data_IF_595622614385
#
_entry.id   IF_595622614385
#
_cell.length_a   1.000
_cell.length_b   1.000
_cell.length_c   1.000
_cell.angle_alpha   90.00
_cell.angle_beta   90.00
_cell.angle_gamma   90.00
#
_symmetry.space_group_name_H-M   'P 1'
#
loop_
_entity.id
_entity.type
_entity.pdbx_description
1 polymer ?
#
# COMPACT_ATOMS: atom_id res chain seq x y z
N UNK A 1 2.78 -19.07 8.74
CA UNK A 1 3.02 -17.80 9.13
C UNK A 1 3.79 -17.14 7.84
N UNK A 2 3.35 -15.64 8.03
CA UNK A 2 3.67 -15.15 7.08
C UNK A 2 4.66 -13.97 7.16
N UNK A 3 5.98 -14.57 6.02
CA UNK A 3 7.10 -13.62 6.23
C UNK A 3 7.33 -12.13 5.28
N UNK A 4 8.28 -11.57 5.60
CA UNK A 4 8.62 -10.16 4.45
C UNK A 4 7.94 -10.41 2.89
N UNK A 5 8.11 -11.41 2.13
CA UNK A 5 8.36 -11.90 0.99
C UNK A 5 6.76 -11.93 0.96
N UNK A 6 5.80 -13.15 1.67
CA UNK A 6 4.33 -12.37 1.24
C UNK A 6 4.08 -11.40 1.52
N UNK A 7 4.28 -10.34 2.39
CA UNK A 7 4.03 -8.63 2.40
C UNK A 7 4.08 -8.01 0.86
N UNK A 8 5.39 -8.45 0.75
CA UNK A 8 6.15 -7.85 -0.36
C UNK A 8 4.76 -8.27 -1.97
N UNK A 9 4.76 -9.58 -2.02
CA UNK A 9 4.15 -10.29 -2.92
C UNK A 9 2.75 -9.67 -2.39
N UNK A 10 2.27 -9.33 -1.74
CA UNK A 10 1.32 -8.75 -1.42
C UNK A 10 1.31 -7.27 -2.01
N UNK A 11 1.88 -6.40 -1.78
CA UNK A 11 1.92 -5.00 -2.01
C UNK A 11 1.73 -5.08 -3.52
N UNK A 12 3.16 -6.17 -4.31
CA UNK A 12 3.07 -6.26 -5.90
C UNK A 12 1.36 -6.49 -6.15
N UNK A 13 0.42 -7.34 -5.92
CA UNK A 13 -0.79 -7.83 -6.40
C UNK A 13 -1.80 -6.63 -6.05
N UNK A 14 -1.56 -6.17 -4.82
CA UNK A 14 -2.31 -4.69 -4.60
C UNK A 14 -1.99 -3.70 -5.78
N UNK A 15 -0.91 -3.67 -5.98
CA UNK A 15 -0.40 -2.50 -7.36
C UNK A 15 -0.93 -3.04 -8.59
N UNK A 16 -0.57 -4.04 -8.96
CA UNK A 16 -1.32 -4.69 -10.19
C UNK A 16 -3.04 -4.57 -9.95
N UNK A 17 -3.56 -4.79 -9.15
CA UNK A 17 -5.16 -4.78 -9.06
C UNK A 17 -5.48 -3.20 -9.00
N UNK A 18 -4.58 -2.30 -8.57
CA UNK A 18 -4.90 -0.98 -8.78
C UNK A 18 -4.62 -0.58 -9.97
N UNK A 19 -2.99 -0.70 -10.68
CA UNK A 19 -3.14 -0.54 -11.96
C UNK A 19 -4.64 -0.86 -12.99
N UNK A 20 -4.92 -2.21 -13.19
CA UNK A 20 -6.20 -2.55 -13.58
C UNK A 20 -7.37 -1.89 -13.62
N UNK A 21 -7.61 -1.34 -12.30
CA UNK A 21 -8.78 -1.16 -12.11
C UNK A 21 -8.64 0.68 -11.90
N UNK A 22 -7.48 1.22 -12.55
CA UNK A 22 -7.15 2.90 -12.44
C UNK A 22 -8.82 3.26 -12.59
N UNK A 23 -8.77 3.23 -14.43
CA UNK A 23 -9.41 3.54 -15.08
C UNK A 23 -11.29 3.25 -14.43
N UNK A 24 -11.41 2.96 -14.14
CA UNK A 24 -13.06 2.40 -13.49
C UNK A 24 -12.78 3.25 -11.93
N UNK A 25 -12.01 3.09 -11.00
CA UNK A 25 -11.83 3.92 -10.16
C UNK A 25 -12.08 5.33 -10.14
N UNK A 26 -11.27 6.03 -11.29
CA UNK A 26 -11.86 7.14 -11.70
C UNK A 26 -13.19 7.69 -12.26
N UNK A 27 -14.00 6.79 -13.24
CA UNK A 27 -15.18 6.70 -13.52
C UNK A 27 -16.07 6.62 -12.22
N UNK A 28 -15.82 5.98 -10.92
CA UNK A 28 -16.72 5.88 -9.97
C UNK A 28 -16.62 7.39 -9.40
N UNK A 29 -15.43 7.62 -9.16
CA UNK A 29 -14.76 8.77 -8.09
C UNK A 29 -15.46 10.12 -9.11
N UNK A 30 -15.34 9.97 -10.53
CA UNK A 30 -15.99 11.08 -11.35
C UNK A 30 -17.83 11.51 -10.79
N UNK A 31 -18.39 10.30 -10.67
CA UNK A 31 -19.94 10.55 -10.36
C UNK A 31 -19.95 11.62 -9.08
N UNK A 32 -19.34 11.00 -8.36
CA UNK A 32 -19.41 12.04 -6.59
C UNK A 32 -18.40 12.59 -6.07
N UNK A 33 -17.09 12.75 -6.96
CA UNK A 33 -15.70 13.50 -6.53
C UNK A 33 -15.37 14.27 -7.72
N UNK A 34 -13.97 14.07 -7.50
CA UNK A 34 -13.02 15.17 -8.67
C UNK A 34 -12.24 14.14 -9.57
N UNK A 35 -12.27 12.90 -9.34
CA UNK A 35 -11.89 12.01 -10.92
C UNK A 35 -10.52 11.77 -10.87
N UNK A 36 -10.35 11.65 -9.55
CA UNK A 36 -8.62 11.86 -9.72
C UNK A 36 -8.46 10.23 -8.40
N UNK A 37 -9.52 10.25 -8.15
CA UNK A 37 -8.89 8.67 -7.46
C UNK A 37 -8.27 7.46 -7.50
N UNK A 38 -8.62 6.92 -8.73
CA UNK A 38 -7.77 5.89 -9.44
C UNK A 38 -6.23 6.34 -9.66
N UNK A 39 -6.28 7.26 -10.62
CA UNK A 39 -5.04 8.00 -11.04
C UNK A 39 -4.12 7.86 -9.82
N UNK A 40 -4.58 8.65 -8.65
CA UNK A 40 -3.99 8.51 -7.39
C UNK A 40 -3.25 7.76 -6.67
N UNK A 41 -4.36 6.79 -6.51
CA UNK A 41 -3.73 5.29 -6.11
C UNK A 41 -3.34 4.50 -7.17
N UNK A 42 -3.15 4.44 -8.65
CA UNK A 42 -2.24 4.00 -9.29
C UNK A 42 -0.44 4.49 -8.93
N UNK A 43 -0.76 6.18 -9.07
CA UNK A 43 0.56 6.67 -8.63
C UNK A 43 1.50 6.05 -7.56
N UNK A 44 0.61 5.97 -6.32
CA UNK A 44 1.10 5.38 -4.82
C UNK A 44 1.61 3.69 -5.09
N UNK A 45 0.66 3.28 -5.20
CA UNK A 45 0.77 1.82 -5.68
C UNK A 45 2.36 1.69 -6.24
N UNK A 46 2.39 2.17 -7.74
CA UNK A 46 4.02 2.44 -8.55
C UNK A 46 4.71 2.70 -7.36
N UNK A 47 4.23 3.95 -6.37
CA UNK A 47 5.53 4.42 -5.87
C UNK A 47 5.98 3.40 -4.62
N UNK A 48 5.25 2.77 -4.46
CA UNK A 48 4.82 1.66 -3.22
C UNK A 48 5.90 0.82 -3.31
N UNK A 49 5.55 -0.19 -4.74
CA UNK A 49 6.60 -1.27 -5.45
C UNK A 49 7.82 -0.84 -5.38
N UNK A 50 8.11 0.39 -6.19
CA UNK A 50 9.62 1.14 -6.58
C UNK A 50 10.21 0.66 -5.02
N UNK A 51 9.96 1.03 -4.28
CA UNK A 51 10.24 1.96 -2.73
C UNK A 51 10.77 0.22 -2.31
N UNK A 52 9.61 -0.99 -2.21
CA UNK A 52 9.56 -2.00 -1.77
C UNK A 52 10.91 -2.83 -2.31
N UNK A 53 11.02 -2.85 -3.75
CA UNK A 53 12.05 -3.67 -4.32
C UNK A 53 13.02 -2.96 -4.06
N UNK A 54 13.35 -1.37 -4.25
CA UNK A 54 14.80 -0.65 -3.74
C UNK A 54 15.40 -0.84 -2.42
N UNK A 55 14.38 -0.97 -1.02
CA UNK A 55 14.91 -0.92 0.07
C UNK A 55 14.55 -2.31 0.57
N UNK A 56 14.16 -3.44 0.14
CA UNK A 56 13.83 -4.76 -0.07
C UNK A 56 13.88 -5.08 1.55
N UNK A 57 12.55 -4.42 2.21
CA UNK A 57 12.43 -5.00 4.06
C UNK A 57 12.47 -6.01 4.37
N UNK A 58 13.13 -6.09 5.53
CA UNK A 58 13.65 -7.66 5.86
C UNK A 58 12.06 -8.52 6.69
N UNK A 59 11.43 -7.33 7.23
CA UNK A 59 10.08 -7.96 8.06
C UNK A 59 8.82 -7.55 7.56
N UNK A 60 7.44 -8.17 8.05
CA UNK A 60 6.44 -7.42 7.17
C UNK A 60 5.89 -6.37 8.02
N UNK A 61 6.35 -6.30 9.45
CA UNK A 61 6.14 -4.50 10.07
C UNK A 61 6.71 -3.58 9.15
N UNK A 62 8.01 -3.77 8.45
CA UNK A 62 8.66 -2.80 7.70
C UNK A 62 8.52 -2.28 5.77
N UNK A 63 8.18 -3.52 5.99
CA UNK A 63 7.23 -3.63 4.44
C UNK A 63 6.26 -3.08 4.24
N UNK A 64 4.79 -2.94 5.63
CA UNK A 64 3.98 -1.97 5.32
C UNK A 64 3.94 -0.66 5.55
N UNK A 65 5.33 -0.23 6.95
CA UNK A 65 5.42 0.70 7.14
C UNK A 65 6.23 1.55 5.75
N UNK A 66 6.92 0.68 5.30
CA UNK A 66 7.44 1.82 4.17
C UNK A 66 6.35 1.87 2.75
N UNK A 67 5.14 0.79 2.98
CA UNK A 67 4.14 1.11 1.29
C UNK A 67 3.39 2.60 2.50
N UNK A 68 3.10 1.89 3.93
CA UNK A 68 2.43 3.12 4.19
C UNK A 68 3.15 4.47 4.27
N UNK A 69 3.92 4.79 4.24
CA UNK A 69 5.02 5.86 4.03
C UNK A 69 4.85 6.76 2.98
N UNK A 70 5.07 5.81 1.70
CA UNK A 70 5.19 6.14 0.53
C UNK A 70 3.55 6.79 -0.10
N UNK A 71 2.69 6.05 0.39
CA UNK A 71 1.39 6.21 0.27
C UNK A 71 0.85 7.91 0.76
N UNK A 72 1.29 8.00 1.86
CA UNK A 72 0.79 9.32 2.43
C UNK A 72 1.23 10.52 1.52
N UNK A 73 3.08 10.41 1.11
CA UNK A 73 3.74 10.96 0.34
C UNK A 73 3.26 11.34 -0.67
N UNK A 74 2.76 10.40 -1.24
CA UNK A 74 2.68 10.13 -3.21
C UNK A 74 1.66 10.49 -3.68
N UNK A 75 0.21 9.74 -2.95
CA UNK A 75 -1.48 9.99 -3.20
C UNK A 75 -2.09 10.83 -2.69
N UNK A 76 -2.21 11.91 -3.35
CA UNK A 76 -3.18 13.01 -2.85
C UNK A 76 -4.66 12.85 -2.19
N UNK A 77 -5.27 13.85 -2.20
CA UNK A 77 -6.98 13.97 -1.54
C UNK A 77 -6.74 12.75 -0.02
N UNK A 78 -7.82 12.79 -0.22
CA UNK A 78 -7.96 11.70 1.47
C UNK A 78 -8.06 10.44 1.55
N UNK A 79 -7.20 9.88 -0.01
CA UNK A 79 -6.73 8.19 -0.14
C UNK A 79 -5.57 8.36 0.81
N UNK A 80 -4.88 8.98 0.23
CA UNK A 80 -3.60 8.99 0.50
C UNK A 80 -3.17 8.68 2.31
N UNK A 81 -3.51 9.83 3.02
CA UNK A 81 -3.35 10.07 4.40
C UNK A 81 -4.03 8.58 5.04
N UNK A 82 -5.50 8.16 4.62
CA UNK A 82 -6.59 6.66 4.89
C UNK A 82 -5.62 5.66 5.00
N UNK A 83 -5.21 5.28 3.42
CA UNK A 83 -4.32 4.07 3.27
C UNK A 83 -2.98 3.76 4.01
N UNK A 84 -2.37 5.06 3.59
CA UNK A 84 -0.90 5.17 4.22
C UNK A 84 -0.59 5.50 5.48
N UNK A 85 -2.24 5.71 6.45
CA UNK A 85 -2.07 5.64 7.90
C UNK A 85 -2.41 3.98 8.56
N UNK A 86 -3.44 3.56 7.80
CA UNK A 86 -3.68 1.72 8.06
C UNK A 86 -2.30 1.38 7.92
N UNK A 87 -1.35 1.38 6.55
CA UNK A 87 -0.46 -0.12 6.15
C UNK A 87 0.50 0.57 7.43
N UNK A 88 0.97 1.84 7.58
CA UNK A 88 1.82 2.50 8.96
C UNK A 88 1.33 2.21 10.04
N UNK A 89 0.28 2.00 10.69
CA UNK A 89 -0.71 1.37 12.15
C UNK A 89 0.22 0.14 11.88
N UNK A 90 0.08 -0.29 10.97
CA UNK A 90 -0.37 -2.14 10.94
C UNK A 90 1.09 -2.63 10.93
N UNK A 91 1.87 -1.84 10.12
CA UNK A 91 3.44 -2.26 10.12
C UNK A 91 4.45 -2.15 11.65
N UNK A 92 3.44 -1.12 12.06
CA UNK A 92 4.20 -0.68 13.69
C UNK A 92 3.68 -1.36 14.85
N UNK A 93 2.54 -2.30 14.86
CA UNK A 93 2.14 -3.23 15.22
C UNK A 93 2.72 -4.77 15.42
N UNK A 94 3.09 -4.87 14.00
CA UNK A 94 3.62 -6.12 13.64
C UNK A 94 4.81 -6.21 14.11
N UNK A 95 5.98 -4.62 14.45
CA UNK A 95 7.06 -4.45 14.95
C UNK A 95 7.95 -5.38 13.80
N UNK A 96 9.21 -5.71 14.31
CA UNK A 96 10.18 -6.34 13.87
C UNK A 96 10.56 -7.83 13.77
N UNK A 97 9.28 -8.69 14.00
CA UNK A 97 9.45 -10.05 13.64
C UNK A 97 9.21 -10.24 12.24
N UNK A 98 10.79 -11.73 11.84
CA UNK A 98 10.63 -11.95 10.92
C UNK A 98 9.25 -12.34 10.57
N UNK A 99 8.43 -13.27 10.84
CA UNK A 99 7.22 -14.00 10.79
C UNK A 99 6.19 -13.32 11.34
N UNK A 100 5.25 -13.80 10.54
CA UNK A 100 3.47 -13.12 11.75
C UNK A 100 2.45 -13.98 11.39
N UNK A 101 1.85 -14.78 12.60
CA UNK A 101 0.70 -15.62 12.41
C UNK A 101 -0.27 -15.10 11.75
N UNK A 102 -1.45 -16.10 11.56
CA UNK A 102 -2.59 -15.46 11.55
C UNK A 102 -4.01 -14.30 12.37
N UNK A 103 -3.27 -14.58 13.35
CA UNK A 103 -4.50 -14.16 14.44
C UNK A 103 -3.77 -12.79 14.87
N UNK A 104 -2.53 -12.58 14.44
CA UNK A 104 -2.42 -10.95 14.44
C UNK A 104 -2.76 -9.96 12.78
N UNK A 105 -3.45 -10.52 12.34
CA UNK A 105 -3.88 -10.28 11.54
C UNK A 105 -5.56 -9.48 11.28
#
# INVERSE_FOLDING_TARGET
>A
MLDADFFRRWMAAAAASVDREAGRLTELDSAIGDADHGSNLQRGFAAVTAAVDKDAPATPGAVLTLAGRQLISTVGGASGPLYGTLLRRTGKALGEAAEVDRDQL
#
